data_IF_942034160016
#
_entry.id   IF_942034160016
#
_cell.length_a   1.000
_cell.length_b   1.000
_cell.length_c   1.000
_cell.angle_alpha   90.00
_cell.angle_beta   90.00
_cell.angle_gamma   90.00
#
_symmetry.space_group_name_H-M   'P 1'
#
loop_
_entity.id
_entity.type
_entity.pdbx_description
1 polymer ?
#
# COMPACT_ATOMS: atom_id res chain seq x y z
N UNK A 1 -38.74 0.78 -14.48
CA UNK A 1 -37.25 1.53 -13.78
C UNK A 1 -37.57 2.51 -14.62
N UNK A 2 -36.87 3.85 -14.30
CA UNK A 2 -37.02 5.19 -14.86
C UNK A 2 -35.32 5.00 -15.56
N UNK A 3 -35.34 5.63 -17.04
CA UNK A 3 -33.89 5.44 -17.59
C UNK A 3 -32.92 6.79 -16.62
N UNK A 4 -32.03 6.56 -16.29
CA UNK A 4 -31.56 7.55 -15.01
C UNK A 4 -29.77 7.26 -16.24
N UNK A 5 -29.88 8.57 -16.40
CA UNK A 5 -28.71 8.87 -17.44
C UNK A 5 -27.55 9.87 -16.36
N UNK A 6 -26.18 9.93 -16.10
CA UNK A 6 -25.50 11.26 -16.01
C UNK A 6 -25.06 11.65 -16.82
N UNK A 7 -24.92 13.04 -16.80
CA UNK A 7 -24.23 14.04 -17.85
C UNK A 7 -23.23 14.92 -16.84
N UNK A 8 -22.42 14.97 -18.07
CA UNK A 8 -21.19 15.91 -17.65
C UNK A 8 -21.57 17.20 -18.01
N UNK A 9 -21.01 17.82 -16.43
CA UNK A 9 -20.98 19.35 -16.58
C UNK A 9 -20.91 20.35 -17.97
N UNK A 10 -21.61 21.16 -17.85
CA UNK A 10 -20.63 22.27 -18.96
C UNK A 10 -19.37 23.01 -18.54
N UNK A 11 -18.55 22.90 -19.52
CA UNK A 11 -17.33 23.96 -19.37
C UNK A 11 -17.85 25.94 -18.92
N UNK A 12 -17.11 26.17 -18.04
CA UNK A 12 -17.75 27.52 -17.46
C UNK A 12 -17.29 28.83 -18.64
N UNK A 13 -17.09 28.26 -19.99
CA UNK A 13 -16.93 28.98 -21.11
C UNK A 13 -17.25 27.98 -22.11
N UNK A 14 -18.39 27.76 -22.64
CA UNK A 14 -18.60 26.63 -23.46
C UNK A 14 -19.00 27.55 -24.92
N UNK A 15 -17.27 26.68 -25.31
CA UNK A 15 -17.32 26.99 -26.97
C UNK A 15 -18.57 25.85 -28.08
N UNK A 16 -18.79 26.41 -28.78
CA UNK A 16 -19.76 25.78 -29.85
C UNK A 16 -18.90 24.44 -30.04
N UNK A 17 -18.04 24.17 -29.92
CA UNK A 17 -17.57 22.49 -30.04
C UNK A 17 -17.62 22.07 -28.46
N UNK A 18 -18.23 22.18 -27.87
CA UNK A 18 -17.69 21.83 -26.28
C UNK A 18 -18.67 20.51 -26.39
N UNK A 19 -18.37 19.17 -26.34
CA UNK A 19 -19.08 18.04 -26.47
C UNK A 19 -19.64 17.63 -25.20
N UNK A 20 -21.05 17.52 -24.84
CA UNK A 20 -21.12 17.18 -23.09
C UNK A 20 -21.22 15.48 -24.17
N UNK A 21 -21.13 14.89 -22.56
CA UNK A 21 -21.23 13.59 -22.76
C UNK A 21 -22.36 13.30 -21.95
N UNK A 22 -23.02 12.35 -22.04
CA UNK A 22 -24.18 11.74 -21.62
C UNK A 22 -23.52 10.23 -21.47
N UNK A 23 -23.91 9.55 -20.25
CA UNK A 23 -24.33 8.20 -19.59
C UNK A 23 -25.77 7.47 -19.56
N UNK A 24 -25.43 6.50 -19.79
CA UNK A 24 -26.81 5.33 -19.87
C UNK A 24 -26.51 4.11 -18.77
N UNK A 25 -26.97 4.86 -17.10
CA UNK A 25 -26.49 4.33 -15.81
C UNK A 25 -26.84 3.19 -16.16
N UNK A 26 -28.44 3.23 -16.73
CA UNK A 26 -29.08 1.51 -16.49
C UNK A 26 -28.39 0.95 -17.60
N UNK A 27 -27.74 0.90 -18.36
CA UNK A 27 -27.16 0.77 -19.62
C UNK A 27 -25.58 0.10 -19.64
N UNK A 28 -25.15 0.65 -18.55
CA UNK A 28 -23.90 0.34 -18.25
C UNK A 28 -23.79 -0.53 -16.57
N UNK A 29 -24.90 -0.26 -16.41
CA UNK A 29 -25.26 -1.87 -14.96
C UNK A 29 -25.45 -2.63 -15.39
N UNK A 30 -26.17 -2.80 -16.88
CA UNK A 30 -26.76 -3.94 -17.30
C UNK A 30 -25.66 -4.46 -17.91
N UNK A 31 -24.84 -4.49 -18.54
CA UNK A 31 -23.08 -3.90 -19.13
C UNK A 31 -22.23 -4.95 -18.51
N UNK A 32 -22.06 -4.21 -17.32
CA UNK A 32 -21.31 -4.42 -15.98
C UNK A 32 -21.30 -5.44 -15.49
N UNK A 33 -22.69 -6.16 -15.13
CA UNK A 33 -23.37 -6.73 -14.16
C UNK A 33 -23.44 -6.72 -12.93
N UNK A 34 -24.22 -7.29 -11.84
CA UNK A 34 -24.59 -7.05 -10.52
C UNK A 34 -23.32 -7.38 -9.36
N UNK A 35 -22.93 -8.30 -9.88
CA UNK A 35 -21.52 -8.66 -9.13
C UNK A 35 -20.33 -7.51 -9.29
N UNK A 36 -20.35 -7.21 -10.49
CA UNK A 36 -18.70 -5.76 -10.48
C UNK A 36 -19.73 -4.54 -10.24
N UNK A 37 -21.04 -4.18 -10.98
CA UNK A 37 -21.67 -3.27 -9.70
C UNK A 37 -21.85 -3.16 -8.27
N UNK A 38 -21.48 -4.66 -7.40
CA UNK A 38 -20.93 -4.21 -6.26
C UNK A 38 -19.79 -4.24 -5.78
N UNK A 39 -19.21 -4.13 -6.66
CA UNK A 39 -17.96 -4.21 -6.27
C UNK A 39 -16.96 -2.81 -6.45
N UNK A 40 -17.77 -2.02 -7.43
CA UNK A 40 -17.57 -0.86 -7.98
C UNK A 40 -16.79 0.37 -6.78
N UNK A 41 -17.89 0.22 -5.90
CA UNK A 41 -17.35 0.96 -4.37
C UNK A 41 -16.54 0.80 -3.64
N UNK A 42 -15.59 -0.40 -3.41
CA UNK A 42 -14.34 -0.76 -2.79
C UNK A 42 -12.71 -0.61 -4.40
N UNK A 43 -13.71 -1.03 -5.03
CA UNK A 43 -12.90 -0.08 -6.67
C UNK A 43 -12.54 1.16 -6.39
N UNK A 44 -13.33 1.47 -6.61
CA UNK A 44 -13.10 3.13 -6.40
C UNK A 44 -12.22 3.57 -5.41
N UNK A 45 -12.85 3.07 -4.30
CA UNK A 45 -12.12 3.60 -2.97
C UNK A 45 -10.76 3.00 -2.75
N UNK A 46 -10.39 2.29 -2.80
CA UNK A 46 -8.87 1.70 -3.02
C UNK A 46 -7.98 2.48 -4.17
N UNK A 47 -8.97 2.72 -5.26
CA UNK A 47 -7.93 3.36 -6.06
C UNK A 47 -7.66 4.86 -5.97
N UNK A 48 -8.15 5.68 -4.93
CA UNK A 48 -8.10 6.91 -4.56
C UNK A 48 -9.35 7.57 -4.45
N UNK A 49 -9.67 7.77 -3.54
CA UNK A 49 -10.87 9.31 -4.15
C UNK A 49 -10.71 10.54 -3.29
N UNK A 50 -11.67 11.28 -2.67
CA UNK A 50 -11.49 12.64 -2.33
C UNK A 50 -11.04 12.01 -0.90
N UNK A 51 -11.93 10.97 0.19
CA UNK A 51 -11.33 10.98 0.94
C UNK A 51 -10.31 9.70 1.40
N UNK A 52 -9.85 9.05 0.32
CA UNK A 52 -8.75 8.13 0.53
C UNK A 52 -8.04 8.47 -0.50
N UNK A 53 -6.67 8.08 -0.08
CA UNK A 53 -5.59 8.44 -1.03
C UNK A 53 -5.26 7.06 -1.95
N UNK A 54 -4.98 7.29 -3.09
CA UNK A 54 -4.43 6.47 -3.85
C UNK A 54 -2.99 5.76 -3.37
N UNK A 55 -3.10 4.15 -3.75
CA UNK A 55 -1.44 3.48 -3.46
C UNK A 55 -0.72 3.97 -4.98
N UNK A 56 0.08 4.42 -4.73
CA UNK A 56 0.81 5.08 -5.61
C UNK A 56 1.46 3.78 -6.71
N UNK A 57 1.30 4.17 -8.19
CA UNK A 57 1.24 3.20 -9.30
C UNK A 57 0.12 2.84 -9.63
N UNK A 58 -1.14 2.50 -8.53
CA UNK A 58 -2.04 1.83 -8.61
C UNK A 58 -3.33 2.92 -8.71
N UNK A 59 -4.08 2.78 -10.01
CA UNK A 59 -4.91 4.03 -10.25
C UNK A 59 -6.32 2.81 -10.66
N UNK A 60 -7.42 3.39 -10.44
CA UNK A 60 -8.99 3.00 -10.56
C UNK A 60 -8.80 1.97 -11.84
N UNK A 61 -8.35 2.02 -12.87
CA UNK A 61 -8.38 1.48 -14.32
C UNK A 61 -7.89 -0.14 -13.92
N UNK A 62 -6.64 -0.38 -12.72
CA UNK A 62 -5.73 -1.65 -12.64
C UNK A 62 -7.03 -2.54 -11.43
N UNK A 63 -7.15 -2.24 -10.31
CA UNK A 63 -8.40 -2.73 -9.92
C UNK A 63 -9.45 -3.20 -10.58
N UNK A 64 -10.31 -2.66 -11.64
CA UNK A 64 -11.48 -2.81 -12.00
C UNK A 64 -10.85 -3.83 -13.17
N UNK A 65 -9.73 -3.31 -14.24
CA UNK A 65 -9.75 -4.51 -15.15
C UNK A 65 -9.30 -5.44 -14.39
N UNK A 66 -8.80 -5.76 -13.09
CA UNK A 66 -8.03 -7.14 -12.44
C UNK A 66 -9.50 -7.92 -11.96
N UNK A 67 -9.96 -7.01 -11.63
CA UNK A 67 -11.85 -7.51 -10.98
C UNK A 67 -12.60 -8.30 -12.30
N UNK A 68 -12.72 -7.86 -13.41
CA UNK A 68 -13.31 -8.09 -14.84
C UNK A 68 -12.31 -9.10 -15.53
N UNK A 69 -11.03 -9.60 -15.13
CA UNK A 69 -10.25 -10.47 -15.61
C UNK A 69 -10.07 -11.75 -14.92
N UNK A 70 -9.97 -11.52 -13.85
CA UNK A 70 -9.88 -12.37 -12.25
C UNK A 70 -10.43 -12.56 -11.37
N UNK A 71 -11.61 -13.82 -11.78
CA UNK A 71 -12.63 -14.18 -10.51
C UNK A 71 -12.09 -14.26 -8.97
N UNK A 72 -11.45 -14.92 -9.22
CA UNK A 72 -10.45 -14.88 -7.66
C UNK A 72 -9.94 -13.41 -6.71
N UNK A 73 -9.59 -12.82 -7.71
CA UNK A 73 -9.44 -11.31 -7.08
C UNK A 73 -10.68 -10.38 -6.97
N UNK A 74 -11.73 -10.65 -7.79
CA UNK A 74 -13.17 -10.26 -7.58
C UNK A 74 -13.79 -10.88 -6.49
N UNK A 75 -13.30 -11.92 -5.94
CA UNK A 75 -14.33 -12.80 -4.94
C UNK A 75 -13.16 -12.38 -3.52
N UNK A 76 -11.81 -11.81 -3.40
CA UNK A 76 -11.23 -10.90 -2.65
C UNK A 76 -11.69 -9.67 -2.23
N UNK A 77 -12.41 -9.10 -3.35
CA UNK A 77 -13.01 -7.66 -2.56
C UNK A 77 -14.08 -7.88 -2.47
N UNK A 78 -15.29 -9.02 -2.86
CA UNK A 78 -16.04 -9.41 -1.82
C UNK A 78 -15.89 -9.69 -0.94
N UNK A 79 -15.00 -10.31 -0.39
CA UNK A 79 -14.63 -11.18 0.98
C UNK A 79 -14.41 -9.46 1.78
N UNK A 80 -13.98 -8.52 1.13
CA UNK A 80 -13.41 -6.96 1.76
C UNK A 80 -14.82 -6.62 2.16
N UNK A 81 -15.69 -6.23 1.00
CA UNK A 81 -17.33 -6.13 1.63
C UNK A 81 -18.28 -6.72 2.14
N UNK A 82 -17.83 -7.77 2.43
CA UNK A 82 -18.70 -8.80 3.62
C UNK A 82 -18.37 -8.86 4.81
N UNK A 83 -16.64 -8.47 5.32
CA UNK A 83 -16.36 -8.68 6.24
C UNK A 83 -16.65 -7.99 7.43
N UNK A 84 -16.77 -8.69 9.04
CA UNK A 84 -17.46 -8.15 9.63
C UNK A 84 -17.00 -7.72 10.76
N UNK A 85 -15.63 -8.20 10.72
CA UNK A 85 -14.63 -7.89 12.02
C UNK A 85 -13.04 -7.61 11.30
N UNK A 86 -12.46 -6.59 12.22
CA UNK A 86 -11.11 -6.19 11.57
C UNK A 86 -9.82 -7.51 11.29
N UNK A 87 -10.30 -8.55 11.79
CA UNK A 87 -9.11 -9.95 12.13
C UNK A 87 -9.67 -10.34 10.61
N UNK A 88 -10.77 -10.43 10.14
CA UNK A 88 -11.11 -11.09 8.28
C UNK A 88 -10.73 -10.39 7.63
N UNK A 89 -10.56 -8.56 7.78
CA UNK A 89 -10.12 -7.58 7.17
C UNK A 89 -8.72 -7.41 6.48
N UNK A 90 -7.99 -8.29 7.93
CA UNK A 90 -6.68 -8.38 7.84
C UNK A 90 -6.25 -9.36 6.54
N UNK A 91 -7.09 -10.77 6.95
CA UNK A 91 -6.31 -11.39 6.42
C UNK A 91 -6.90 -11.44 4.70
N UNK A 92 -8.11 -10.50 4.26
CA UNK A 92 -8.92 -10.22 3.10
C UNK A 92 -8.24 -8.78 2.11
N UNK A 93 -8.19 -7.91 3.27
CA UNK A 93 -7.17 -6.80 2.87
C UNK A 93 -5.83 -6.82 2.34
N UNK A 94 -5.25 -7.27 3.11
CA UNK A 94 -3.94 -7.68 2.45
C UNK A 94 -3.52 -8.74 1.35
N UNK A 95 -4.20 -9.65 1.14
CA UNK A 95 -4.42 -10.66 -0.04
C UNK A 95 -4.94 -9.70 -1.34
N UNK A 96 -5.53 -8.58 -1.20
CA UNK A 96 -6.18 -7.43 -2.48
C UNK A 96 -5.03 -6.88 -2.68
N UNK A 97 -3.96 -6.01 -1.76
CA UNK A 97 -2.68 -5.67 -1.47
C UNK A 97 -2.12 -6.63 -2.50
N UNK A 98 -1.50 -7.73 -1.75
CA UNK A 98 -0.66 -8.41 -2.40
C UNK A 98 -0.98 -8.38 -3.95
N UNK A 99 -2.21 -9.16 -4.56
CA UNK A 99 -2.33 -9.30 -5.85
C UNK A 99 -2.44 -8.00 -6.55
N UNK A 100 -3.06 -7.01 -6.56
CA UNK A 100 -2.62 -5.37 -6.48
C UNK A 100 -1.60 -5.11 -7.29
N UNK A 101 -0.24 -5.79 -5.89
CA UNK A 101 0.98 -5.25 -6.49
C UNK A 101 1.63 -6.86 -7.43
N UNK A 102 0.83 -7.67 -7.68
CA UNK A 102 1.35 -8.74 -8.67
C UNK A 102 2.42 -9.41 -7.51
N UNK A 103 1.83 -9.43 -6.45
CA UNK A 103 2.76 -10.58 -5.55
C UNK A 103 2.10 -11.78 -6.05
N UNK A 104 2.43 -13.37 -5.18
CA UNK A 104 1.12 -14.40 -5.35
C UNK A 104 0.52 -14.11 -4.18
N UNK A 105 -0.27 -15.11 -3.83
CA UNK A 105 -1.63 -15.52 -2.90
C UNK A 105 -0.82 -15.87 -1.74
N UNK A 106 0.36 -16.72 -1.62
CA UNK A 106 0.88 -17.22 -0.30
C UNK A 106 1.85 -16.58 0.10
N UNK A 107 2.11 -15.00 -0.23
CA UNK A 107 3.40 -13.94 0.36
C UNK A 107 1.93 -13.11 1.07
N UNK A 108 2.89 -12.44 2.07
CA UNK A 108 2.42 -11.55 2.61
C UNK A 108 2.92 -10.48 2.14
N UNK A 109 2.24 -9.01 2.34
CA UNK A 109 2.80 -7.65 1.44
C UNK A 109 3.81 -7.66 1.99
N UNK A 110 4.73 -7.60 3.38
CA UNK A 110 5.85 -7.39 3.59
C UNK A 110 6.90 -8.33 2.97
N UNK A 111 6.75 -9.93 2.49
CA UNK A 111 7.72 -10.26 1.90
C UNK A 111 7.43 -10.06 0.29
N UNK A 112 6.23 -9.96 -0.01
CA UNK A 112 6.61 -9.19 -1.14
C UNK A 112 7.40 -7.86 -1.55
N UNK A 113 7.08 -6.74 -0.36
CA UNK A 113 7.70 -5.34 -0.41
C UNK A 113 9.61 -5.43 -0.39
N UNK A 114 9.50 -6.62 0.68
CA UNK A 114 11.23 -7.02 0.60
C UNK A 114 11.54 -8.08 -0.70
N UNK A 115 11.27 -8.63 -1.63
CA UNK A 115 11.27 -9.40 -2.76
C UNK A 115 11.42 -8.38 -3.90
N UNK A 116 10.55 -7.37 -4.01
CA UNK A 116 10.89 -6.61 -5.07
C UNK A 116 11.82 -5.35 -5.04
N UNK A 117 12.01 -5.24 -3.32
CA UNK A 117 13.22 -4.15 -2.97
C UNK A 117 14.13 -4.95 -3.35
N UNK A 118 14.39 -6.57 -3.46
CA UNK A 118 16.13 -6.60 -3.71
C UNK A 118 15.90 -6.93 -5.53
N UNK A 119 14.86 -7.40 -6.33
CA UNK A 119 14.84 -7.24 -7.26
C UNK A 119 14.73 -5.94 -8.14
N UNK A 120 15.10 -4.93 -7.62
CA UNK A 120 15.03 -3.25 -7.81
C UNK A 120 16.71 -3.03 -7.99
N UNK A 121 17.00 -3.97 -6.31
CA UNK A 121 18.77 -2.77 -5.94
C UNK A 121 19.46 -4.00 -6.72
N UNK A 122 19.20 -5.22 -7.71
CA UNK A 122 20.17 -6.08 -8.33
C UNK A 122 19.71 -5.42 -9.91
N UNK A 123 18.58 -4.76 -9.93
CA UNK A 123 17.85 -4.46 -11.58
C UNK A 123 18.79 -3.28 -12.31
N UNK A 124 19.34 -2.11 -10.67
CA UNK A 124 18.79 -0.73 -10.97
C UNK A 124 20.13 -0.57 -10.90
N UNK A 125 21.12 0.38 -11.20
CA UNK A 125 22.10 1.54 -10.76
C UNK A 125 21.94 2.68 -10.44
N UNK A 126 20.49 2.79 -9.84
CA UNK A 126 20.20 4.55 -9.30
C UNK A 126 19.10 3.53 -8.27
N UNK A 127 19.60 4.50 -7.28
CA UNK A 127 18.20 4.72 -5.93
C UNK A 127 17.07 3.66 -5.59
N UNK A 128 17.14 2.86 -4.83
CA UNK A 128 15.63 2.53 -5.44
C UNK A 128 14.67 3.79 -4.37
N UNK A 129 13.80 4.50 -5.28
CA UNK A 129 12.45 5.15 -4.93
C UNK A 129 11.34 4.44 -4.23
N UNK A 130 11.32 4.43 -2.94
CA UNK A 130 10.65 3.89 -1.70
C UNK A 130 8.57 3.74 -2.00
N UNK A 131 8.06 4.69 -2.89
CA UNK A 131 7.10 4.78 -3.37
C UNK A 131 6.50 3.70 -4.16
N UNK A 132 7.72 3.21 -5.17
CA UNK A 132 7.65 2.21 -6.10
C UNK A 132 7.41 0.69 -5.74
N UNK A 133 7.57 0.65 -4.20
CA UNK A 133 7.36 -0.52 -3.52
C UNK A 133 5.92 -0.73 -2.94
N UNK A 134 5.66 -1.64 -3.30
CA UNK A 134 3.95 -1.86 -2.11
C UNK A 134 3.92 -1.16 -0.50
N UNK A 135 3.53 -1.06 -0.06
CA UNK A 135 3.66 -0.51 1.42
C UNK A 135 3.84 -1.51 2.23
N UNK A 136 4.10 -1.20 3.42
CA UNK A 136 4.28 -2.51 4.88
C UNK A 136 3.26 -2.96 4.81
N UNK A 137 2.77 -3.77 5.32
CA UNK A 137 1.38 -4.73 5.78
C UNK A 137 1.19 -3.17 6.84
N UNK A 138 0.94 -2.83 7.73
CA UNK A 138 0.57 -1.89 8.62
C UNK A 138 -0.42 -0.43 8.04
N UNK A 139 0.86 -0.09 7.15
CA UNK A 139 0.08 1.48 6.25
C UNK A 139 -1.11 0.47 4.93
N UNK A 140 -0.76 -0.50 4.17
CA UNK A 140 -1.42 -1.21 3.59
C UNK A 140 -2.67 -1.36 4.05
N UNK A 141 -2.83 -1.97 5.38
CA UNK A 141 -4.29 -2.27 6.09
C UNK A 141 -4.82 -1.07 6.35
N UNK A 142 -4.18 0.26 6.86
CA UNK A 142 -4.67 1.37 7.21
C UNK A 142 -5.56 2.26 5.65
N UNK A 143 -5.14 1.90 4.75
CA UNK A 143 -5.34 2.07 3.44
C UNK A 143 -6.76 1.58 3.49
N UNK A 144 -6.59 0.01 3.40
CA UNK A 144 -7.91 -1.10 3.05
C UNK A 144 -8.94 -0.62 4.27
N UNK A 145 -8.74 -0.01 5.38
CA UNK A 145 -9.87 0.17 6.57
C UNK A 145 -10.25 1.25 6.14
N UNK A 146 -10.10 2.26 5.22
CA UNK A 146 -10.51 3.82 5.15
C UNK A 146 -11.33 3.26 3.92
N UNK A 147 -10.82 2.71 3.21
CA UNK A 147 -11.33 2.33 1.67
C UNK A 147 -12.86 1.62 1.95
N UNK A 148 -12.74 0.25 2.71
CA UNK A 148 -13.65 -0.37 3.33
C UNK A 148 -14.70 0.85 3.75
N UNK A 149 -14.17 1.36 4.72
CA UNK A 149 -15.36 2.72 5.64
C UNK A 149 -15.54 3.19 4.30
N UNK A 150 -15.11 4.11 3.45
CA UNK A 150 -16.18 4.79 2.35
C UNK A 150 -16.35 3.83 1.89
N UNK A 151 -16.07 2.62 0.87
CA UNK A 151 -17.38 1.81 0.44
C UNK A 151 -18.51 1.62 0.87
N UNK A 152 -18.74 1.58 2.18
CA UNK A 152 -19.65 1.22 3.18
C UNK A 152 -20.57 2.38 3.42
N UNK A 153 -20.10 3.32 3.64
CA UNK A 153 -20.83 4.86 3.76
C UNK A 153 -21.18 4.89 2.53
N UNK A 154 -20.99 4.28 1.05
CA UNK A 154 -21.76 4.90 -0.23
C UNK A 154 -23.16 4.20 -0.47
N UNK A 155 -22.52 2.63 0.65
CA UNK A 155 -23.75 1.55 -0.18
C UNK A 155 -24.33 1.25 0.95
N UNK A 156 -24.62 2.15 2.52
CA UNK A 156 -25.77 2.41 3.38
C UNK A 156 -26.23 3.58 2.73
N UNK A 157 -27.42 3.56 3.38
CA UNK A 157 -28.58 4.92 3.38
C UNK A 157 -27.86 5.43 4.50
N UNK A 158 -28.06 7.00 4.22
CA UNK A 158 -27.32 7.91 4.65
C UNK A 158 -27.08 7.56 5.92
N UNK A 159 -28.35 7.51 6.81
CA UNK A 159 -28.65 7.58 8.69
C UNK A 159 -28.10 5.79 9.02
N UNK A 160 -27.93 5.33 8.15
CA UNK A 160 -27.56 3.53 8.65
C UNK A 160 -25.84 2.98 8.68
N UNK A 161 -25.15 3.80 8.44
CA UNK A 161 -23.54 3.84 8.32
C UNK A 161 -23.29 3.40 9.62
N UNK A 162 -23.30 2.33 10.34
CA UNK A 162 -22.92 1.86 11.30
C UNK A 162 -21.95 1.61 11.81
N UNK A 163 -21.09 2.04 10.81
CA UNK A 163 -19.64 1.83 11.35
C UNK A 163 -18.94 3.44 11.63
N UNK A 164 -18.15 3.11 13.48
CA UNK A 164 -17.68 4.02 13.63
C UNK A 164 -15.95 4.46 12.63
N UNK A 165 -16.28 5.86 12.60
CA UNK A 165 -14.19 5.74 11.41
C UNK A 165 -13.41 5.38 11.82
N UNK A 166 -13.41 5.91 13.48
CA UNK A 166 -12.08 5.51 14.32
C UNK A 166 -11.64 4.14 14.10
N UNK A 167 -12.74 3.18 14.02
CA UNK A 167 -12.56 1.97 13.98
C UNK A 167 -12.15 1.08 12.85
N UNK A 168 -11.73 2.07 11.82
CA UNK A 168 -11.80 1.94 10.08
C UNK A 168 -10.47 2.52 9.54
N UNK A 169 -9.36 2.88 10.43
CA UNK A 169 -8.23 3.46 9.96
C UNK A 169 -8.32 5.01 10.03
N UNK A 170 -9.35 5.88 10.48
CA UNK A 170 -9.34 6.81 10.84
C UNK A 170 -9.03 7.29 12.86
N UNK A 171 -8.77 8.90 12.66
CA UNK A 171 -8.36 9.17 14.33
C UNK A 171 -9.06 10.58 14.52
N UNK A 172 -9.92 10.61 15.83
CA UNK A 172 -10.24 11.53 15.76
C UNK A 172 -9.04 13.11 16.44
N UNK A 173 -8.61 14.07 15.98
CA UNK A 173 -7.90 14.89 16.64
C UNK A 173 -8.57 16.54 16.60
N UNK A 174 -9.44 16.62 17.56
CA UNK A 174 -9.76 18.15 17.89
C UNK A 174 -10.88 17.97 17.30
N UNK A 175 -11.93 16.83 17.09
CA UNK A 175 -13.28 16.65 16.23
C UNK A 175 -12.90 16.91 14.32
N UNK A 176 -11.56 16.84 13.85
CA UNK A 176 -11.54 16.43 12.73
C UNK A 176 -11.08 15.21 12.98
N UNK A 177 -11.95 14.61 11.68
CA UNK A 177 -11.63 12.60 11.14
C UNK A 177 -9.96 13.19 10.39
N UNK A 178 -9.00 12.86 10.73
CA UNK A 178 -7.64 12.39 10.29
C UNK A 178 -7.37 11.37 9.83
N UNK A 179 -6.37 10.79 8.71
CA UNK A 179 -6.18 9.73 8.27
C UNK A 179 -5.23 8.99 9.54
N UNK A 180 -5.38 7.51 10.04
CA UNK A 180 -4.64 6.80 10.65
C UNK A 180 -3.42 6.22 9.28
N UNK A 181 -2.38 6.75 9.07
CA UNK A 181 -1.76 6.16 7.91
C UNK A 181 -0.95 4.85 8.22
N UNK A 182 -0.11 4.58 9.38
CA UNK A 182 0.31 3.26 10.30
C UNK A 182 0.55 3.82 11.70
N UNK A 183 0.84 2.63 11.93
CA UNK A 183 1.15 2.88 14.14
C UNK A 183 2.80 2.14 13.95
N UNK A 184 3.38 1.77 12.88
CA UNK A 184 4.80 1.14 12.82
C UNK A 184 5.48 2.60 12.65
N UNK A 185 6.55 2.41 13.17
CA UNK A 185 8.06 3.57 12.31
C UNK A 185 8.29 3.16 11.24
N UNK A 186 8.63 4.16 9.84
CA UNK A 186 9.03 4.06 8.33
C UNK A 186 9.77 3.41 8.25
N UNK A 187 11.02 3.15 9.28
CA UNK A 187 12.19 2.38 9.43
C UNK A 187 12.36 2.09 10.98
N UNK A 188 12.61 0.94 10.71
CA UNK A 188 13.48 0.31 12.29
C UNK A 188 14.58 1.63 12.61
N UNK A 189 14.80 1.73 14.20
CA UNK A 189 15.53 2.86 14.54
C UNK A 189 16.93 2.76 14.11
N UNK A 190 17.59 1.81 14.03
CA UNK A 190 18.80 1.69 13.45
C UNK A 190 19.26 2.33 11.90
N UNK A 191 17.95 2.08 11.29
CA UNK A 191 18.34 2.31 9.65
C UNK A 191 17.35 3.64 9.88
N UNK A 192 16.83 4.72 10.67
CA UNK A 192 16.50 5.79 10.79
C UNK A 192 17.60 6.63 10.85
N UNK A 193 18.54 5.82 12.06
CA UNK A 193 19.92 6.50 12.79
C UNK A 193 21.01 5.83 11.66
N UNK A 194 20.81 5.77 10.31
CA UNK A 194 22.04 5.27 9.75
C UNK A 194 23.42 6.15 9.78
N UNK A 195 23.88 5.94 10.77
CA UNK A 195 25.11 6.53 10.90
C UNK A 195 26.39 5.42 10.19
N UNK A 196 26.21 5.84 8.91
CA UNK A 196 27.79 5.18 8.10
C UNK A 196 28.95 6.15 8.67
N UNK A 197 30.32 5.50 9.57
CA UNK A 197 31.18 5.95 10.03
C UNK A 197 32.32 6.39 8.82
N UNK A 198 32.72 7.74 8.34
CA UNK A 198 33.75 7.85 7.69
C UNK A 198 35.10 7.64 7.73
N UNK A 199 35.52 6.85 8.69
CA UNK A 199 36.92 6.19 9.18
C UNK A 199 37.65 5.48 7.98
N UNK A 200 38.75 6.00 7.62
CA UNK A 200 39.30 5.37 6.48
C UNK A 200 40.40 4.08 7.41
N UNK A 201 40.16 3.41 8.16
CA UNK A 201 40.56 2.24 8.56
C UNK A 201 40.24 1.85 10.02
N UNK A 202 40.75 1.73 11.05
CA UNK A 202 40.14 0.83 12.23
C UNK A 202 39.53 1.55 13.49
N UNK A 203 37.86 1.12 13.50
CA UNK A 203 36.92 1.60 14.16
C UNK A 203 37.00 1.11 15.73
N UNK A 204 38.44 1.38 15.93
CA UNK A 204 38.39 0.80 17.43
C UNK A 204 38.04 1.79 18.74
N UNK A 205 37.98 3.04 18.16
CA UNK A 205 37.70 3.88 19.33
C UNK A 205 36.06 4.69 19.09
N UNK A 206 35.75 5.88 19.87
CA UNK A 206 34.75 6.81 19.70
C UNK A 206 34.58 7.67 18.56
N UNK A 207 36.00 7.33 18.07
CA UNK A 207 35.97 8.93 16.89
C UNK A 207 34.86 7.83 15.98
N UNK A 208 34.82 6.59 15.80
CA UNK A 208 34.02 5.99 14.81
C UNK A 208 32.40 6.58 15.33
N UNK A 209 31.82 6.87 14.32
CA UNK A 209 30.42 7.63 15.02
C UNK A 209 29.34 6.05 15.22
N UNK A 210 29.45 4.95 13.85
CA UNK A 210 28.65 3.60 14.26
C UNK A 210 29.21 3.43 15.95
N UNK A 211 30.62 3.36 16.44
CA UNK A 211 31.04 2.33 17.39
C UNK A 211 30.39 3.44 18.69
N UNK A 212 30.38 4.73 18.43
CA UNK A 212 29.76 5.58 19.57
C UNK A 212 28.25 5.82 19.75
N UNK A 213 27.42 5.32 18.45
CA UNK A 213 25.85 5.54 18.78
C UNK A 213 26.43 3.38 19.21
N UNK A 214 26.71 3.06 19.36
CA UNK A 214 26.62 1.30 19.99
C UNK A 214 25.94 0.12 18.45
N UNK A 215 26.36 1.11 17.19
CA UNK A 215 26.39 0.23 16.22
C UNK A 215 27.94 -0.45 15.32
N UNK A 216 27.15 -1.65 14.77
CA UNK A 216 28.41 -2.06 14.46
C UNK A 216 28.63 -2.03 12.72
N UNK A 217 29.70 -1.46 12.36
CA UNK A 217 30.49 -0.76 11.17
C UNK A 217 29.44 -2.20 10.13
N UNK A 218 28.86 -1.86 8.39
CA UNK A 218 28.32 -2.40 7.58
C UNK A 218 29.49 -2.12 6.56
N UNK A 219 29.09 -2.92 5.15
CA UNK A 219 29.84 -2.62 3.91
C UNK A 219 29.34 -0.85 3.01
N UNK A 220 28.13 -0.71 3.79
CA UNK A 220 27.62 0.58 4.08
C UNK A 220 28.96 1.93 4.23
N UNK A 221 29.36 1.35 5.24
CA UNK A 221 30.93 2.57 5.94
C UNK A 221 31.63 2.57 4.82
N UNK A 222 32.00 3.90 5.16
CA UNK A 222 32.92 4.72 4.10
C UNK A 222 33.93 3.87 3.05
N UNK A 223 35.15 3.68 4.23
CA UNK A 223 36.54 2.97 3.59
C UNK A 223 36.68 2.29 4.55
N UNK A 224 36.52 1.73 5.52
CA UNK A 224 36.31 0.37 6.90
C UNK A 224 35.54 -0.70 6.07
N UNK A 225 34.37 -0.12 5.48
CA UNK A 225 33.50 -1.40 4.68
C UNK A 225 33.09 -2.23 5.98
N UNK A 226 32.97 -2.46 6.86
CA UNK A 226 32.83 -3.89 7.83
C UNK A 226 33.77 -4.53 7.83
N UNK A 227 34.66 -4.64 7.33
CA UNK A 227 35.38 -5.39 6.78
C UNK A 227 37.16 -5.24 7.79
N UNK A 228 37.59 -3.95 7.38
CA UNK A 228 38.74 -3.23 7.77
C UNK A 228 38.91 -3.08 8.76
N UNK A 229 37.67 -3.38 9.33
CA UNK A 229 37.82 -2.38 11.31
C UNK A 229 37.39 -3.72 12.44
N UNK A 230 37.89 -3.46 13.45
CA UNK A 230 37.19 -3.80 14.69
C UNK A 230 36.32 -3.55 15.12
N UNK A 231 35.22 -2.90 14.31
CA UNK A 231 33.99 -2.54 14.98
C UNK A 231 33.07 -3.16 13.75
N UNK A 232 33.81 -4.60 13.22
CA UNK A 232 32.46 -4.83 11.88
C UNK A 232 31.58 -6.26 12.59
N UNK A 233 30.71 -6.46 12.15
CA UNK A 233 30.11 -8.14 12.42
C UNK A 233 31.08 -9.36 11.81
N UNK A 234 31.03 -9.86 12.65
CA UNK A 234 31.67 -11.51 12.12
C UNK A 234 30.63 -11.98 11.92
N UNK A 235 30.69 -12.35 10.12
CA UNK A 235 30.04 -12.95 9.92
C UNK A 235 30.43 -14.49 10.12
N UNK A 236 29.17 -14.70 11.31
CA UNK A 236 29.13 -16.43 11.23
C UNK A 236 28.46 -16.53 10.17
N UNK A 237 29.17 -17.34 9.18
CA UNK A 237 28.96 -18.08 7.76
C UNK A 237 28.66 -19.70 9.27
N UNK A 238 27.38 -19.90 9.41
CA UNK A 238 27.13 -21.30 9.88
C UNK A 238 26.59 -21.76 8.36
N UNK A 239 28.03 -22.61 7.79
CA UNK A 239 28.25 -23.29 6.75
C UNK A 239 26.98 -24.52 7.07
N UNK A 240 25.58 -24.36 6.65
CA UNK A 240 24.53 -25.01 6.25
C UNK A 240 24.05 -25.67 5.07
N UNK A 241 25.59 -25.58 4.38
CA UNK A 241 25.31 -26.68 3.28
C UNK A 241 25.81 -27.76 3.26
N UNK A 242 24.70 -28.66 3.82
CA UNK A 242 24.96 -30.47 3.70
C UNK A 242 23.66 -30.71 2.91
N UNK A 243 24.25 -31.11 1.60
CA UNK A 243 23.07 -31.62 0.77
C UNK A 243 22.00 -32.92 1.45
N UNK A 244 20.99 -33.00 1.32
CA UNK A 244 19.94 -33.72 0.44
C UNK A 244 18.51 -33.84 0.59
#
# INVERSE_FOLDING_TARGET
MDELTFRSDKAVKPDKNTKIREWQINALQTSLGEKLCYLLPIIHAIGGCDTTSRLYGIGKGLPLKKAMSNTSFAKQLEQVLDCSTREEMKTSGEKVLVELYGGKNTESLDSLRIRKFKDKVVRCASSVEIQNLPPTLDAGQYHIYRAFYQAKCWMSKDEDCALRAVDWGWQDLQGKLMPRTMDCQPAPDNILKLIMCQCKGDCSTNTCSCRKQGLKCTNACSECRGDACSNSTAIDVTEDDTDL
#
